data_IF_437645303073
#
_entry.id   IF_437645303073
#
_cell.length_a   1.000
_cell.length_b   1.000
_cell.length_c   1.000
_cell.angle_alpha   90.00
_cell.angle_beta   90.00
_cell.angle_gamma   90.00
#
_symmetry.space_group_name_H-M   'P 1'
#
loop_
_entity.id
_entity.type
_entity.pdbx_description
1 polymer ?
#
# COMPACT_ATOMS: atom_id res chain seq x y z
N UNK A 1 -3.47 23.55 18.62
CA UNK A 1 -3.69 22.16 18.44
C UNK A 1 -4.88 22.21 17.32
N UNK A 2 -4.67 21.33 16.36
CA UNK A 2 -6.30 21.63 15.79
C UNK A 2 -6.90 20.56 16.22
N UNK A 3 -8.49 20.69 16.29
CA UNK A 3 -9.50 19.43 16.53
C UNK A 3 -9.48 18.24 15.58
N UNK A 4 -9.89 17.29 15.29
CA UNK A 4 -10.07 16.02 14.89
C UNK A 4 -11.19 16.85 13.53
N UNK A 5 -11.79 17.22 13.70
CA UNK A 5 -13.26 17.61 12.77
C UNK A 5 -12.06 19.10 11.68
N UNK A 6 -11.47 19.84 12.62
CA UNK A 6 -10.55 20.56 11.66
C UNK A 6 -9.74 20.00 10.70
N UNK A 7 -8.68 19.27 10.89
CA UNK A 7 -7.90 18.10 10.25
C UNK A 7 -8.80 17.52 9.06
N UNK A 8 -9.64 17.02 9.33
CA UNK A 8 -10.95 16.46 8.15
C UNK A 8 -11.34 17.54 6.81
N UNK A 9 -11.18 18.68 8.02
CA UNK A 9 -12.07 19.96 6.75
C UNK A 9 -10.57 20.21 6.46
N UNK A 10 -9.66 20.16 6.53
CA UNK A 10 -8.52 20.63 6.16
C UNK A 10 -7.97 19.97 4.82
N UNK A 11 -8.18 18.81 4.90
CA UNK A 11 -7.78 17.49 4.37
C UNK A 11 -8.64 17.32 3.16
N UNK A 12 -9.91 17.84 3.59
CA UNK A 12 -11.01 17.78 2.09
C UNK A 12 -11.07 18.96 1.76
N UNK A 13 -11.03 20.25 2.17
CA UNK A 13 -10.19 21.32 1.84
C UNK A 13 -9.28 20.87 0.33
N UNK A 14 -8.59 20.68 0.46
CA UNK A 14 -7.23 20.41 0.17
C UNK A 14 -7.75 19.17 -1.32
N UNK A 15 -8.29 18.20 -1.02
CA UNK A 15 -8.58 17.34 -1.84
C UNK A 15 -9.59 18.08 -3.17
N UNK A 16 -10.68 18.66 -2.82
CA UNK A 16 -11.53 19.77 -3.30
C UNK A 16 -10.73 20.66 -4.43
N UNK A 17 -9.90 21.22 -3.67
CA UNK A 17 -8.96 22.43 -4.58
C UNK A 17 -8.25 21.33 -5.73
N UNK A 18 -8.15 20.15 -5.55
CA UNK A 18 -7.17 19.36 -6.48
C UNK A 18 -8.05 18.68 -7.51
N UNK A 19 -9.47 18.16 -6.87
CA UNK A 19 -10.37 17.86 -8.11
C UNK A 19 -10.20 18.51 -9.84
N UNK A 20 -10.86 17.79 -10.38
CA UNK A 20 -10.83 18.48 -11.52
C UNK A 20 -12.66 19.21 -11.67
N UNK A 21 -12.48 20.05 -12.52
CA UNK A 21 -13.55 21.01 -12.47
C UNK A 21 -14.92 20.39 -13.10
N UNK A 22 -14.94 19.73 -13.11
CA UNK A 22 -16.37 18.24 -13.85
C UNK A 22 -16.76 17.43 -12.53
N UNK A 23 -15.67 17.28 -11.56
CA UNK A 23 -15.86 16.61 -10.58
C UNK A 23 -16.86 17.09 -9.06
N UNK A 24 -16.37 18.56 -9.71
CA UNK A 24 -17.41 19.42 -8.45
C UNK A 24 -19.06 19.76 -8.63
N UNK A 25 -19.45 19.10 -9.98
CA UNK A 25 -21.00 19.19 -9.72
C UNK A 25 -21.54 17.75 -9.09
N UNK A 26 -22.53 17.87 -8.46
CA UNK A 26 -23.36 18.08 -7.68
C UNK A 26 -23.49 16.27 -7.66
N UNK A 27 -24.24 15.82 -9.20
CA UNK A 27 -24.05 15.11 -9.83
C UNK A 27 -23.27 14.16 -9.79
N UNK A 28 -21.69 14.56 -10.16
CA UNK A 28 -20.86 14.02 -10.59
C UNK A 28 -20.20 13.37 -9.49
N UNK A 29 -20.01 14.61 -8.33
CA UNK A 29 -19.70 14.11 -6.69
C UNK A 29 -20.19 13.06 -6.26
N UNK A 30 -21.60 13.17 -6.29
CA UNK A 30 -23.09 12.04 -6.25
C UNK A 30 -22.17 10.55 -6.63
N UNK A 31 -22.21 10.50 -8.26
CA UNK A 31 -21.37 9.24 -8.60
C UNK A 31 -20.35 8.65 -8.57
N UNK A 32 -19.23 9.45 -8.51
CA UNK A 32 -18.21 9.16 -8.01
C UNK A 32 -17.85 8.93 -6.58
N UNK A 33 -18.77 9.49 -5.63
CA UNK A 33 -18.41 9.18 -3.84
C UNK A 33 -19.05 7.82 -2.98
N UNK A 34 -19.62 7.08 -4.55
CA UNK A 34 -20.40 5.85 -3.95
C UNK A 34 -19.62 4.24 -3.89
N UNK A 35 -18.40 4.49 -4.44
CA UNK A 35 -17.65 3.48 -4.90
C UNK A 35 -16.49 3.12 -3.29
N UNK A 36 -16.45 2.16 -3.16
CA UNK A 36 -15.87 1.37 -2.16
C UNK A 36 -16.33 -0.13 -1.90
N UNK A 37 -14.91 -0.90 -2.11
CA UNK A 37 -14.99 -2.06 -1.68
C UNK A 37 -14.56 -3.14 -2.82
N UNK A 38 -14.50 -2.37 -4.37
CA UNK A 38 -13.72 -2.89 -5.18
C UNK A 38 -12.49 -2.42 -5.36
N UNK A 39 -11.41 -3.72 -6.14
CA UNK A 39 -9.91 -3.30 -6.02
C UNK A 39 -9.75 -3.32 -7.86
N UNK A 40 -9.27 -2.24 -8.30
CA UNK A 40 -8.88 -2.19 -9.96
C UNK A 40 -7.35 -2.76 -9.69
N UNK A 41 -7.79 -3.39 -11.16
CA UNK A 41 -6.66 -4.39 -11.42
C UNK A 41 -5.80 -3.06 -12.52
N UNK A 42 -4.53 -3.08 -11.92
CA UNK A 42 -3.76 -1.74 -12.58
C UNK A 42 -2.21 -2.67 -13.09
N UNK A 43 -1.87 -2.24 -14.11
CA UNK A 43 -0.68 -2.82 -14.53
C UNK A 43 0.31 -2.06 -14.18
N UNK A 44 1.67 -2.59 -13.64
CA UNK A 44 2.72 -2.20 -13.07
C UNK A 44 4.14 -1.04 -13.93
N UNK A 45 3.59 -1.98 -15.30
CA UNK A 45 4.61 -1.43 -16.36
C UNK A 45 5.62 -1.91 -16.89
N UNK A 46 5.75 -3.48 -15.34
CA UNK A 46 6.65 -4.30 -15.60
C UNK A 46 6.31 -5.75 -16.19
N UNK A 47 6.23 -6.23 -17.47
CA UNK A 47 5.96 -7.44 -17.50
C UNK A 47 4.69 -7.22 -17.81
N UNK A 48 3.95 -8.25 -16.87
CA UNK A 48 2.25 -8.53 -16.89
C UNK A 48 1.78 -8.67 -15.59
N UNK A 49 2.61 -7.72 -15.00
CA UNK A 49 2.13 -7.66 -13.28
C UNK A 49 1.17 -6.18 -13.23
N UNK A 50 0.54 -7.44 -12.35
CA UNK A 50 -0.85 -5.96 -11.86
C UNK A 50 -0.85 -6.06 -10.17
N UNK A 51 -1.17 -4.80 -9.97
CA UNK A 51 -1.40 -4.51 -8.46
C UNK A 51 -3.11 -4.42 -8.60
N UNK A 52 -3.23 -4.69 -7.42
CA UNK A 52 -4.68 -4.84 -6.94
C UNK A 52 -5.08 -3.70 -5.96
N UNK A 53 -5.51 -2.32 -6.84
CA UNK A 53 -5.59 -1.42 -6.07
C UNK A 53 -6.55 -0.75 -5.63
N UNK A 54 -7.15 -0.65 -4.24
CA UNK A 54 -8.50 -0.31 -4.08
C UNK A 54 -9.14 1.03 -4.79
N UNK A 55 -10.34 0.89 -5.63
CA UNK A 55 -10.98 1.88 -6.01
C UNK A 55 -11.83 2.79 -5.03
N UNK A 56 -11.40 3.65 -4.55
CA UNK A 56 -11.29 4.59 -3.57
C UNK A 56 -11.77 5.82 -4.42
N UNK A 57 -11.59 6.09 -6.17
CA UNK A 57 -11.68 7.46 -6.51
C UNK A 57 -10.14 7.73 -6.59
N UNK A 58 -9.99 8.66 -6.92
CA UNK A 58 -8.20 9.00 -7.07
C UNK A 58 -7.52 9.06 -5.39
N UNK A 59 -6.51 8.22 -5.66
CA UNK A 59 -5.86 9.00 -4.56
C UNK A 59 -5.10 9.83 -4.49
N UNK A 60 -5.40 11.50 -3.83
CA UNK A 60 -4.56 12.45 -3.76
C UNK A 60 -3.44 12.53 -2.75
N UNK A 61 -4.14 11.41 -1.09
CA UNK A 61 -2.89 11.51 -0.28
C UNK A 61 -3.34 9.66 0.41
N UNK A 62 -2.21 9.75 1.02
CA UNK A 62 -2.26 8.19 1.41
C UNK A 62 -1.79 8.77 3.12
N UNK A 63 -2.15 7.92 4.13
CA UNK A 63 -2.44 8.32 5.23
C UNK A 63 -1.42 7.33 6.45
N UNK A 64 -1.39 7.70 7.65
CA UNK A 64 -0.91 6.90 8.34
C UNK A 64 -0.88 7.80 9.87
N UNK A 65 -2.01 7.27 10.56
CA UNK A 65 -2.13 7.67 12.00
C UNK A 65 -1.16 6.94 13.56
N UNK A 66 -0.62 7.93 14.07
CA UNK A 66 -0.42 7.49 15.16
C UNK A 66 -0.72 8.26 17.07
N UNK A 67 -0.76 7.43 17.25
CA UNK A 67 -1.45 7.94 19.07
C UNK A 67 -0.51 9.12 19.60
N UNK A 68 1.08 9.33 19.20
CA UNK A 68 2.03 9.79 19.56
C UNK A 68 3.24 10.12 18.19
N UNK A 69 3.43 11.35 18.23
CA UNK A 69 4.90 11.67 17.39
C UNK A 69 5.88 10.82 17.91
N UNK A 70 6.69 9.46 16.73
CA UNK A 70 7.91 9.21 17.29
C UNK A 70 9.01 9.64 16.41
N UNK A 71 9.67 10.54 16.89
CA UNK A 71 10.47 11.55 15.81
C UNK A 71 12.03 10.43 16.01
N UNK A 72 12.94 10.28 14.68
CA UNK A 72 12.22 10.70 13.50
C UNK A 72 11.09 9.18 12.86
N UNK A 73 10.04 9.54 12.40
CA UNK A 73 9.19 8.08 12.01
C UNK A 73 9.83 7.23 10.77
N UNK A 74 10.64 6.25 11.36
CA UNK A 74 11.21 5.16 10.50
C UNK A 74 10.60 3.84 10.73
N UNK A 75 10.94 2.99 9.44
CA UNK A 75 10.53 1.43 9.92
C UNK A 75 10.80 0.39 11.48
N UNK A 76 10.12 -0.47 11.45
CA UNK A 76 10.09 -1.01 12.52
C UNK A 76 11.64 -1.62 13.13
N UNK A 77 12.48 -1.94 11.47
CA UNK A 77 13.95 -2.74 11.75
C UNK A 77 14.45 -1.82 12.35
N UNK A 78 14.76 -0.54 11.90
CA UNK A 78 15.64 0.46 12.52
C UNK A 78 15.56 1.07 14.11
N UNK A 79 14.54 0.89 14.23
CA UNK A 79 14.31 1.48 15.30
C UNK A 79 15.14 1.09 16.35
N UNK A 80 15.58 1.86 17.40
CA UNK A 80 16.03 1.68 18.99
C UNK A 80 17.86 1.25 18.48
N UNK A 81 18.44 1.62 17.06
CA UNK A 81 19.42 1.65 16.12
C UNK A 81 20.08 0.30 16.08
N UNK A 82 19.80 -1.07 15.83
CA UNK A 82 19.83 -1.72 15.47
C UNK A 82 21.31 -2.21 14.66
N UNK A 83 22.37 -3.11 15.02
CA UNK A 83 23.48 -3.53 14.44
C UNK A 83 22.95 -4.34 13.09
N UNK A 84 23.66 -4.24 11.96
CA UNK A 84 24.09 -5.05 11.38
C UNK A 84 23.54 -6.35 11.30
N UNK A 85 23.86 -7.11 12.62
CA UNK A 85 23.47 -8.57 12.67
C UNK A 85 22.10 -8.89 13.07
N UNK A 86 21.53 -7.79 13.73
CA UNK A 86 20.04 -7.88 14.56
C UNK A 86 19.42 -7.49 13.12
N UNK A 87 19.38 -5.97 11.71
CA UNK A 87 19.10 -5.93 10.69
C UNK A 87 19.27 -7.61 9.59
N UNK A 88 20.05 -8.04 9.86
CA UNK A 88 20.03 -9.12 8.95
C UNK A 88 19.24 -10.36 9.49
N UNK A 89 19.54 -10.27 10.60
CA UNK A 89 18.45 -11.77 11.44
C UNK A 89 16.95 -11.16 11.17
N UNK A 90 16.72 -10.05 11.25
CA UNK A 90 14.85 -9.93 10.72
C UNK A 90 14.43 -9.77 9.37
N UNK A 91 15.85 -9.27 8.77
CA UNK A 91 15.78 -9.82 6.97
C UNK A 91 15.58 -11.97 6.83
N UNK A 92 16.54 -12.55 7.77
CA UNK A 92 16.03 -13.47 7.43
C UNK A 92 14.96 -14.28 7.92
N UNK A 93 14.19 -13.86 8.65
CA UNK A 93 12.49 -13.59 9.19
C UNK A 93 11.86 -12.99 8.43
N UNK A 94 11.84 -12.11 7.37
CA UNK A 94 11.12 -11.54 5.82
C UNK A 94 11.23 -13.10 5.25
N UNK A 95 12.95 -13.76 5.16
CA UNK A 95 13.19 -14.64 3.93
C UNK A 95 12.14 -15.98 3.98
N UNK A 96 12.35 -16.66 5.74
CA UNK A 96 11.42 -17.37 5.95
C UNK A 96 9.61 -17.36 5.44
N UNK A 97 9.23 -16.22 6.05
CA UNK A 97 8.30 -15.39 5.45
C UNK A 97 7.56 -15.08 4.32
N UNK A 98 8.71 -15.11 3.31
CA UNK A 98 8.19 -15.67 2.17
C UNK A 98 8.30 -16.92 1.53
N UNK A 99 9.01 -17.79 1.65
CA UNK A 99 8.61 -19.32 1.54
C UNK A 99 6.80 -19.68 2.20
N UNK A 100 6.54 -19.18 3.33
CA UNK A 100 5.94 -19.37 3.66
C UNK A 100 4.26 -18.59 2.77
N UNK A 101 4.75 -17.34 2.50
CA UNK A 101 3.55 -17.12 1.29
C UNK A 101 3.65 -17.77 0.29
N UNK A 102 4.97 -18.08 -0.68
CA UNK A 102 4.77 -18.80 -1.58
C UNK A 102 4.32 -20.22 -1.63
N UNK A 103 4.52 -20.57 -0.64
CA UNK A 103 3.10 -22.17 -0.10
C UNK A 103 2.09 -21.87 -0.47
N UNK A 104 2.01 -21.00 -0.05
CA UNK A 104 0.25 -20.57 -0.29
C UNK A 104 -0.61 -21.02 -1.41
N UNK A 105 -1.89 -21.61 -1.18
CA UNK A 105 -2.46 -22.52 -2.71
C UNK A 105 -2.55 -21.33 -3.44
N UNK A 106 -3.86 -20.19 -2.79
CA UNK A 106 -4.05 -18.87 -3.43
C UNK A 106 -3.05 -18.39 -4.05
N UNK A 107 -2.08 -18.01 -3.92
CA UNK A 107 -0.66 -17.14 -4.01
C UNK A 107 -0.24 -18.10 -4.91
N UNK A 108 0.18 -19.38 -5.29
CA UNK A 108 0.28 -20.36 -5.57
C UNK A 108 -0.36 -20.17 -7.04
N UNK A 109 -1.61 -20.63 -6.95
CA UNK A 109 -2.87 -21.35 -8.33
C UNK A 109 -3.49 -19.60 -8.54
N UNK A 110 -3.54 -18.71 -8.04
CA UNK A 110 -4.27 -17.64 -8.23
C UNK A 110 -3.78 -16.46 -8.73
N UNK A 111 -2.84 -15.74 -7.84
CA UNK A 111 -2.13 -14.85 -7.86
C UNK A 111 -0.97 -14.53 -8.78
N UNK A 112 -0.36 -15.86 -9.03
CA UNK A 112 0.58 -15.79 -9.96
C UNK A 112 0.04 -15.95 -11.57
N UNK A 113 -1.34 -16.78 -11.34
CA UNK A 113 -2.22 -17.18 -12.31
C UNK A 113 -2.10 -16.08 -13.51
N UNK A 114 -2.80 -14.85 -12.41
CA UNK A 114 -3.54 -13.66 -12.72
C UNK A 114 -2.25 -12.66 -13.27
N UNK A 115 -1.22 -12.56 -12.69
CA UNK A 115 0.24 -12.01 -12.47
C UNK A 115 -0.04 -11.17 -11.47
N UNK A 116 -1.27 -10.90 -10.69
CA UNK A 116 -1.17 -10.44 -9.07
C UNK A 116 0.13 -10.40 -8.83
N UNK A 117 0.53 -9.33 -8.14
CA UNK A 117 1.53 -8.60 -7.38
C UNK A 117 1.34 -8.98 -6.11
N UNK A 118 1.92 -9.79 -5.29
CA UNK A 118 2.54 -10.60 -4.05
C UNK A 118 3.05 -9.38 -3.66
N UNK A 119 2.85 -8.36 -3.08
CA UNK A 119 3.65 -7.47 -1.95
C UNK A 119 3.84 -7.87 -0.53
N UNK A 120 5.03 -9.32 -0.96
CA UNK A 120 5.56 -9.69 0.22
C UNK A 120 6.01 -9.13 1.59
N UNK A 121 6.57 -7.92 1.25
CA UNK A 121 7.01 -6.93 2.78
C UNK A 121 6.19 -6.53 3.51
N UNK A 122 5.52 -5.74 2.42
CA UNK A 122 4.44 -4.70 2.74
C UNK A 122 3.33 -6.38 3.45
N UNK A 123 2.85 -7.62 3.49
CA UNK A 123 2.16 -8.03 3.77
C UNK A 123 2.93 -8.82 5.19
N UNK A 124 4.65 -9.06 4.98
CA UNK A 124 5.31 -9.33 6.46
C UNK A 124 4.47 -8.03 7.25
N UNK A 125 5.30 -6.80 6.97
CA UNK A 125 4.98 -6.13 8.54
C UNK A 125 3.21 -6.06 8.51
N UNK A 126 2.29 -5.83 7.84
CA UNK A 126 0.92 -6.01 8.38
C UNK A 126 0.71 -7.33 9.13
N UNK A 127 1.93 -8.11 9.27
CA UNK A 127 1.50 -9.40 10.15
C UNK A 127 2.82 -9.20 11.17
N UNK A 128 3.39 -8.21 11.22
CA UNK A 128 4.15 -7.74 12.43
C UNK A 128 5.57 -8.05 12.60
N UNK A 129 6.24 -8.55 11.77
CA UNK A 129 7.36 -8.40 11.21
C UNK A 129 8.39 -7.43 11.27
N UNK A 130 9.49 -7.36 11.61
CA UNK A 130 10.33 -6.20 11.74
C UNK A 130 10.60 -5.62 10.10
N UNK A 131 10.00 -4.88 9.47
CA UNK A 131 10.89 -4.73 8.28
C UNK A 131 11.30 -3.16 7.68
N UNK A 132 11.45 -3.38 6.63
CA UNK A 132 11.82 -1.46 5.94
C UNK A 132 10.69 -0.74 5.62
N UNK A 133 9.48 -1.24 5.81
CA UNK A 133 8.40 -1.28 5.34
C UNK A 133 7.19 -0.29 6.65
N UNK A 134 6.95 1.18 6.13
CA UNK A 134 5.84 1.97 6.94
C UNK A 134 4.65 1.50 6.33
N UNK A 135 3.71 1.31 7.20
CA UNK A 135 1.65 0.93 7.02
C UNK A 135 1.65 2.35 6.53
N UNK A 136 0.92 2.60 5.27
CA UNK A 136 0.41 3.41 4.94
C UNK A 136 -1.43 3.07 4.51
N UNK A 137 -2.30 4.04 4.47
CA UNK A 137 -3.55 3.53 4.06
C UNK A 137 -4.41 4.72 2.95
N UNK A 138 -4.80 4.58 1.93
CA UNK A 138 -5.64 5.49 1.03
C UNK A 138 -7.09 5.98 1.79
N UNK A 139 -7.60 5.11 3.14
CA UNK A 139 -8.58 5.74 3.72
C UNK A 139 -8.29 6.35 5.40
N UNK A 140 -8.56 8.13 5.09
CA UNK A 140 -8.67 8.72 6.29
C UNK A 140 -8.81 8.19 7.80
N UNK A 141 -9.99 7.38 7.84
CA UNK A 141 -10.51 6.86 8.82
C UNK A 141 -9.80 5.58 9.06
N UNK A 142 -9.42 4.65 8.39
CA UNK A 142 -8.48 3.70 8.78
C UNK A 142 -7.45 4.35 9.33
N UNK A 143 -7.18 5.59 9.14
CA UNK A 143 -5.55 6.20 9.96
C UNK A 143 -5.61 6.42 10.71
N UNK A 144 -7.30 7.28 11.25
CA UNK A 144 -7.61 7.87 12.42
C UNK A 144 -7.64 6.94 13.62
N UNK A 145 -8.64 5.86 13.24
CA UNK A 145 -8.82 4.45 14.26
C UNK A 145 -7.39 4.26 14.58
N UNK A 146 -6.36 3.91 13.74
CA UNK A 146 -4.95 3.38 14.21
C UNK A 146 -4.44 5.22 15.29
N UNK A 147 -4.95 6.03 15.27
CA UNK A 147 -3.95 7.34 15.74
C UNK A 147 -4.96 7.09 17.08
N UNK A 148 -5.86 6.71 17.19
CA UNK A 148 -7.11 7.17 18.58
C UNK A 148 -7.58 5.97 19.31
N UNK A 149 -6.97 4.37 18.38
CA UNK A 149 -7.38 3.43 19.11
C UNK A 149 -6.21 2.95 19.29
N UNK A 150 -5.95 2.67 20.53
CA UNK A 150 -4.83 1.93 21.36
C UNK A 150 -4.54 0.21 21.06
N UNK A 151 -3.66 0.03 20.13
CA UNK A 151 -3.50 -1.59 20.54
C UNK A 151 -3.25 -2.69 21.28
N UNK A 152 -3.88 -3.49 22.24
CA UNK A 152 -3.27 -4.03 23.18
C UNK A 152 -2.72 -5.40 23.16
N UNK A 153 -1.33 -5.52 23.00
CA UNK A 153 -0.53 -6.87 22.85
C UNK A 153 -0.86 -7.89 23.64
N UNK A 154 -1.73 -7.98 24.98
CA UNK A 154 -1.81 -8.90 25.99
C UNK A 154 -3.41 -9.52 25.59
N UNK A 155 -4.29 -8.40 25.16
CA UNK A 155 -5.16 -9.45 24.46
C UNK A 155 -5.39 -9.60 22.61
N UNK A 156 -4.33 -9.53 22.42
CA UNK A 156 -4.12 -8.84 21.02
C UNK A 156 -5.63 -8.60 20.10
N UNK A 157 -5.86 -7.05 20.26
CA UNK A 157 -7.16 -6.66 20.53
C UNK A 157 -7.04 -4.51 20.41
N UNK A 158 -7.80 -4.27 19.58
CA UNK A 158 -7.72 -2.40 19.72
C UNK A 158 -8.61 -2.67 21.15
N UNK A 159 -8.51 -1.21 21.66
CA UNK A 159 -9.43 -0.69 22.64
C UNK A 159 -9.01 1.14 22.38
N UNK A 160 -10.29 1.66 22.87
CA UNK A 160 -10.42 2.86 22.84
C UNK A 160 -9.88 4.00 23.97
N UNK A 161 -9.34 4.94 23.89
CA UNK A 161 -9.03 6.38 24.72
C UNK A 161 -10.17 6.28 25.50
N UNK A 162 -10.24 6.26 27.43
CA UNK A 162 -11.34 7.12 28.04
C UNK A 162 -11.32 8.03 28.19
N UNK A 163 -9.81 8.93 27.65
CA UNK A 163 -10.08 10.54 28.47
C UNK A 163 -9.44 11.07 26.49
N UNK A 164 -9.66 12.80 26.52
CA UNK A 164 -9.12 13.32 26.02
C UNK A 164 -7.91 12.99 25.52
N UNK A 165 -7.03 13.48 24.29
CA UNK A 165 -5.49 13.13 23.84
C UNK A 165 -5.03 13.93 22.71
N UNK A 166 -4.25 13.53 22.56
CA UNK A 166 -3.54 13.88 21.29
C UNK A 166 -3.00 13.25 20.09
N UNK A 167 -3.15 12.90 18.74
CA UNK A 167 -2.59 12.06 18.06
C UNK A 167 -1.72 12.54 16.56
N UNK A 168 -0.87 11.75 16.01
CA UNK A 168 -0.52 12.67 14.75
C UNK A 168 -1.06 11.85 13.61
N UNK A 169 -1.05 12.65 12.58
CA UNK A 169 -1.45 12.32 11.33
C UNK A 169 -0.45 12.40 10.02
N UNK A 170 0.00 11.75 9.65
CA UNK A 170 0.93 11.94 8.53
C UNK A 170 0.10 11.96 7.42
N UNK A 171 0.44 12.95 6.45
CA UNK A 171 -0.06 13.12 4.95
C UNK A 171 0.99 12.32 3.47
N UNK A 172 0.89 11.61 2.83
CA UNK A 172 2.02 11.47 2.07
C UNK A 172 1.13 11.96 0.95
N UNK A 173 1.88 12.27 -0.09
CA UNK A 173 1.30 12.89 -1.63
C UNK A 173 2.32 11.60 -2.42
N UNK A 174 0.98 10.67 -2.97
CA UNK A 174 1.74 9.70 -3.38
C UNK A 174 2.85 10.08 -4.88
N UNK A 175 2.55 11.27 -5.09
CA UNK A 175 3.27 11.16 -6.46
C UNK A 175 4.61 11.90 -6.08
N UNK A 176 4.90 11.90 -4.96
CA UNK A 176 5.74 12.45 -4.61
C UNK A 176 7.24 11.84 -3.89
N UNK A 177 6.66 10.37 -3.72
CA UNK A 177 7.08 8.76 -3.26
C UNK A 177 7.98 9.46 -2.49
N UNK A 178 7.79 10.03 -1.46
CA UNK A 178 8.35 10.38 0.19
C UNK A 178 9.57 11.07 -0.22
N UNK A 179 9.54 12.21 -1.42
CA UNK A 179 10.76 12.92 -1.31
C UNK A 179 10.13 14.57 -1.32
N UNK A 180 10.87 15.58 -1.44
CA UNK A 180 10.73 16.66 -1.40
C UNK A 180 10.12 17.53 -2.24
N UNK A 181 9.72 16.77 -3.69
CA UNK A 181 9.26 17.41 -5.00
C UNK A 181 8.76 15.86 -5.68
N UNK A 182 7.92 16.24 -6.89
CA UNK A 182 7.43 15.12 -7.83
C UNK A 182 8.81 14.48 -8.81
N UNK A 183 8.77 13.36 -9.06
CA UNK A 183 9.26 12.74 -10.31
C UNK A 183 8.65 13.03 -11.65
N UNK A 184 9.12 13.66 -12.87
CA UNK A 184 8.36 13.53 -14.10
C UNK A 184 8.56 12.21 -14.70
N UNK A 185 9.41 10.54 -13.98
CA UNK A 185 9.32 9.18 -14.25
C UNK A 185 7.95 9.25 -14.06
N UNK A 186 6.92 9.16 -14.47
CA UNK A 186 5.82 8.57 -14.26
C UNK A 186 5.41 6.90 -13.90
N UNK A 187 6.42 6.45 -15.09
CA UNK A 187 6.18 5.02 -14.44
C UNK A 187 6.97 4.36 -13.31
N UNK A 188 7.46 5.38 -12.33
CA UNK A 188 7.49 5.32 -11.14
C UNK A 188 6.27 5.11 -10.08
N UNK A 189 5.23 6.21 -10.65
CA UNK A 189 4.15 5.92 -9.62
C UNK A 189 3.83 5.16 -8.93
N UNK A 190 4.24 4.54 -7.48
CA UNK A 190 3.32 3.43 -7.23
C UNK A 190 4.60 2.60 -7.16
N UNK A 191 5.16 2.72 -7.86
CA UNK A 191 6.42 1.48 -8.32
C UNK A 191 7.54 1.85 -7.24
N UNK A 192 8.07 3.51 -7.01
CA UNK A 192 9.31 3.56 -6.24
C UNK A 192 9.01 2.83 -4.68
N UNK A 193 9.31 4.10 -4.13
CA UNK A 193 9.35 4.40 -2.53
C UNK A 193 7.94 3.51 -1.96
N UNK A 194 6.71 4.41 -2.09
CA UNK A 194 5.85 3.78 -1.86
C UNK A 194 5.05 2.87 -3.09
N UNK A 195 4.80 1.62 -2.71
CA UNK A 195 4.05 0.79 -3.73
C UNK A 195 1.86 0.47 -2.91
N UNK A 196 1.21 -0.25 -3.35
CA UNK A 196 0.26 -0.76 -3.03
C UNK A 196 0.64 -2.31 -2.49
N UNK A 197 -0.23 -2.47 -1.40
CA UNK A 197 -0.31 -3.77 -0.80
C UNK A 197 -1.71 -3.86 -1.50
N UNK A 198 -2.65 -3.11 -1.07
CA UNK A 198 -4.39 -3.56 -2.00
C UNK A 198 -4.87 -4.48 -1.29
N UNK A 199 -5.36 -5.14 -2.28
CA UNK A 199 -5.94 -6.39 -2.19
C UNK A 199 -4.75 -7.92 -2.48
N UNK A 200 -4.51 -8.37 -1.58
CA UNK A 200 -3.66 -10.04 -0.68
C UNK A 200 -4.48 -11.17 -1.29
N UNK A 201 -4.28 -11.76 -1.20
CA UNK A 201 -4.06 -13.53 -0.80
C UNK A 201 -4.93 -13.40 0.86
N UNK A 202 -4.22 -12.39 1.49
CA UNK A 202 -5.38 -12.67 2.82
C UNK A 202 -6.01 -11.19 2.84
N UNK A 203 -6.82 -11.04 3.71
CA UNK A 203 -8.21 -10.02 3.65
C UNK A 203 -7.55 -8.78 4.32
N UNK A 204 -6.91 -8.85 4.97
CA UNK A 204 -6.27 -7.40 6.03
C UNK A 204 -5.58 -6.13 5.46
N UNK A 205 -4.90 -6.75 4.35
CA UNK A 205 -4.38 -5.39 3.63
C UNK A 205 -5.33 -4.91 2.61
N UNK A 206 -6.29 -5.60 2.18
CA UNK A 206 -7.80 -5.35 1.56
C UNK A 206 -8.53 -4.25 2.24
N UNK A 207 -9.07 -4.29 3.65
CA UNK A 207 -9.65 -4.08 4.28
C UNK A 207 -8.91 -2.59 4.73
N UNK A 208 -7.95 -3.14 4.96
CA UNK A 208 -7.33 -1.45 5.52
C UNK A 208 -6.80 0.15 4.28
N UNK A 209 -7.30 -0.79 3.06
CA UNK A 209 -6.39 0.16 1.96
C UNK A 209 -5.22 0.40 1.89
N UNK A 210 -4.07 -0.49 2.16
CA UNK A 210 -3.06 -0.64 2.49
C UNK A 210 -2.15 -0.48 1.63
N UNK A 211 -0.81 0.38 1.66
CA UNK A 211 0.28 0.94 0.88
C UNK A 211 1.33 0.70 1.99
N UNK A 212 2.63 0.14 1.23
CA UNK A 212 4.09 0.23 2.13
C UNK A 212 4.98 1.00 1.60
N UNK A 213 5.57 2.08 2.45
CA UNK A 213 6.05 3.13 2.14
C UNK A 213 7.81 1.99 2.59
N UNK A 214 8.68 1.74 1.52
CA UNK A 214 10.06 1.46 1.96
C UNK A 214 10.78 3.10 1.77
N UNK A 215 11.50 2.55 3.58
CA UNK A 215 12.59 3.88 4.02
C UNK A 215 13.76 3.09 3.76
N UNK A 216 15.06 3.30 3.54
CA UNK A 216 16.36 2.80 3.47
C UNK A 216 17.00 3.20 5.20
N UNK A 217 18.10 2.94 5.67
CA UNK A 217 18.85 2.91 6.67
C UNK A 217 18.90 4.27 6.74
N UNK A 218 19.15 5.01 7.65
CA UNK A 218 19.50 6.54 7.70
C UNK A 218 18.61 7.49 7.02
N UNK A 219 17.54 7.17 6.22
CA UNK A 219 16.56 7.86 5.73
C UNK A 219 14.98 7.96 7.00
N UNK A 220 14.12 8.77 6.39
CA UNK A 220 12.87 9.15 7.21
C UNK A 220 11.88 9.64 6.53
N UNK A 221 10.78 9.56 7.40
CA UNK A 221 9.30 9.70 6.32
C UNK A 221 9.86 11.38 5.97
N UNK A 222 9.10 11.79 4.76
CA UNK A 222 9.31 13.32 3.89
C UNK A 222 7.34 13.48 3.76
N UNK A 223 6.99 14.11 4.60
CA UNK A 223 5.18 14.04 4.45
C UNK A 223 4.79 15.56 4.83
N UNK A 224 3.99 15.76 5.04
CA UNK A 224 3.01 16.46 5.83
C UNK A 224 2.57 16.21 7.19
N UNK A 225 2.42 16.49 7.99
CA UNK A 225 1.92 16.01 9.57
C UNK A 225 0.83 17.21 9.97
N UNK A 226 0.09 16.62 10.89
CA UNK A 226 -1.30 17.39 11.70
C UNK A 226 -0.72 16.85 13.24
N UNK A 227 -0.43 17.27 13.78
CA UNK A 227 -0.78 17.10 15.41
C UNK A 227 -2.08 17.71 16.09
N UNK A 228 -2.87 17.27 16.33
CA UNK A 228 -4.45 17.58 16.79
C UNK A 228 -4.78 16.53 17.79
N UNK A 229 -6.15 17.43 18.35
CA UNK A 229 -6.73 16.58 19.71
C UNK A 229 -7.86 16.35 19.43
N UNK A 230 -8.25 15.02 20.24
CA UNK A 230 -9.18 14.53 20.34
C UNK A 230 -10.26 14.15 21.69
N UNK A 231 -10.88 13.83 21.46
CA UNK A 231 -12.01 13.30 22.81
C UNK A 231 -12.38 11.89 22.89
N UNK A 232 -12.47 11.42 24.21
CA UNK A 232 -12.84 10.13 24.35
C UNK A 232 -13.75 9.58 23.42
N UNK A 233 -15.01 10.72 23.55
CA UNK A 233 -16.16 10.14 22.58
C UNK A 233 -15.79 10.16 21.13
N UNK A 234 -14.99 11.01 20.23
CA UNK A 234 -14.58 10.51 18.92
C UNK A 234 -13.35 9.19 18.91
N UNK A 235 -12.51 8.77 20.46
CA UNK A 235 -11.95 7.83 19.92
C UNK A 235 -12.64 6.10 20.05
N UNK A 236 -13.63 6.11 21.26
CA UNK A 236 -15.34 5.63 21.33
C UNK A 236 -15.82 5.11 19.67
N UNK A 237 -16.21 6.20 19.65
CA UNK A 237 -17.14 6.44 17.84
C UNK A 237 -16.04 5.88 16.68
N UNK A 238 -14.70 5.54 16.65
CA UNK A 238 -14.02 5.41 15.88
C UNK A 238 -14.08 3.99 16.17
N UNK A 239 -13.64 3.21 17.32
CA UNK A 239 -13.75 1.88 17.62
C UNK A 239 -14.91 1.22 17.57
N UNK A 240 -16.42 1.81 17.28
CA UNK A 240 -17.43 1.40 17.31
C UNK A 240 -17.88 1.08 16.00
N UNK A 241 -17.43 1.86 15.14
CA UNK A 241 -16.99 2.20 13.85
C UNK A 241 -16.66 1.19 13.08
N UNK A 242 -15.62 0.79 13.78
CA UNK A 242 -14.53 -0.38 13.12
C UNK A 242 -14.90 -1.83 13.83
N UNK A 243 -16.21 -2.08 14.75
CA UNK A 243 -16.70 -2.89 15.38
C UNK A 243 -15.09 -3.21 16.34
N UNK A 244 -14.91 -2.72 17.13
CA UNK A 244 -13.63 -2.76 18.07
C UNK A 244 -12.19 -3.21 17.40
N UNK A 245 -11.99 -2.94 16.39
CA UNK A 245 -11.03 -3.17 15.53
C UNK A 245 -11.07 -4.60 14.65
N UNK A 246 -12.40 -5.24 14.98
CA UNK A 246 -12.37 -6.93 13.92
C UNK A 246 -12.32 -6.62 12.48
N UNK A 247 -13.01 -5.78 11.79
CA UNK A 247 -12.77 -5.51 10.84
C UNK A 247 -11.14 -4.97 9.79
N UNK A 248 -10.62 -4.31 10.69
CA UNK A 248 -9.15 -4.17 10.12
C UNK A 248 -8.15 -4.84 10.82
N UNK A 249 -8.45 -5.56 12.13
CA UNK A 249 -7.42 -6.71 12.52
C UNK A 249 -8.24 -7.92 12.84
N UNK A 250 -8.17 -8.52 11.13
CA UNK A 250 -8.76 -9.81 10.66
C UNK A 250 -7.82 -11.09 11.25
N UNK A 251 -8.41 -12.06 12.14
CA UNK A 251 -7.75 -13.01 12.74
C UNK A 251 -7.61 -14.18 11.60
N UNK A 252 -6.22 -14.10 10.66
CA UNK A 252 -6.63 -15.32 9.54
C UNK A 252 -4.99 -16.44 10.30
N UNK A 253 -5.35 -17.64 9.18
CA UNK A 253 -4.39 -18.53 8.96
C UNK A 253 -3.31 -17.92 9.59
N UNK A 254 -2.49 -16.83 8.55
CA UNK A 254 -1.24 -16.60 8.65
C UNK A 254 -0.98 -16.01 9.88
N UNK A 255 -1.28 -15.64 10.91
CA UNK A 255 -1.11 -14.92 12.45
C UNK A 255 -0.23 -15.87 13.15
N UNK A 256 -0.56 -17.50 13.67
CA UNK A 256 0.15 -17.67 14.23
C UNK A 256 1.72 -18.33 14.06
N UNK A 257 1.60 -18.79 12.71
CA UNK A 257 2.78 -18.55 11.55
C UNK A 257 3.90 -17.45 11.65
N UNK A 258 3.25 -16.34 11.57
CA UNK A 258 3.84 -15.00 11.03
C UNK A 258 4.26 -14.77 12.81
N UNK A 259 3.57 -15.01 13.64
CA UNK A 259 4.25 -14.51 15.38
C UNK A 259 5.15 -15.38 15.22
N UNK A 260 5.34 -17.07 15.23
CA UNK A 260 6.23 -17.83 15.06
C UNK A 260 7.79 -17.27 14.67
N UNK A 261 7.70 -17.14 13.48
CA UNK A 261 8.89 -16.44 12.63
C UNK A 261 9.36 -15.26 13.41
N UNK A 262 8.34 -14.30 13.66
CA UNK A 262 9.06 -13.00 14.61
C UNK A 262 9.83 -13.64 15.37
N UNK A 263 9.55 -14.39 16.32
CA UNK A 263 9.99 -15.20 17.48
C UNK A 263 11.48 -16.05 16.88
N UNK A 264 11.69 -16.26 15.76
CA UNK A 264 12.30 -17.17 15.33
C UNK A 264 14.17 -17.22 15.66
N UNK A 265 14.41 -17.73 16.68
CA UNK A 265 15.81 -17.70 16.52
C UNK A 265 16.59 -18.92 16.03
N UNK A 266 16.36 -19.87 15.64
CA UNK A 266 17.11 -21.00 15.06
C UNK A 266 16.84 -20.46 13.42
N UNK A 267 17.90 -20.99 12.12
CA UNK A 267 17.44 -20.61 11.00
C UNK A 267 18.67 -21.38 10.44
N UNK A 268 17.75 -22.39 9.16
CA UNK A 268 18.66 -23.09 8.52
C UNK A 268 19.58 -22.33 7.65
N UNK A 269 20.93 -23.16 7.37
CA UNK A 269 21.97 -22.51 6.47
C UNK A 269 21.41 -22.04 5.19
N UNK A 270 20.27 -22.51 4.08
CA UNK A 270 20.04 -22.03 2.71
C UNK A 270 19.27 -20.81 3.37
N UNK A 271 18.03 -20.61 4.46
CA UNK A 271 17.88 -19.25 4.58
C UNK A 271 18.63 -18.10 4.89
N UNK A 272 20.39 -18.28 5.38
CA UNK A 272 20.91 -17.76 5.73
C UNK A 272 21.42 -17.20 4.34
N UNK A 273 22.22 -18.17 3.53
CA UNK A 273 22.31 -18.12 2.25
C UNK A 273 21.68 -17.27 1.30
N UNK A 274 20.16 -17.58 1.20
CA UNK A 274 19.39 -16.90 0.28
C UNK A 274 19.65 -15.24 0.75
N UNK A 275 19.22 -15.22 2.27
CA UNK A 275 19.05 -13.99 2.62
C UNK A 275 20.59 -12.92 2.68
N UNK A 276 21.59 -13.91 2.59
CA UNK A 276 22.81 -13.24 1.91
C UNK A 276 22.66 -13.03 0.99
N UNK A 277 22.20 -13.87 -0.76
CA UNK A 277 22.29 -12.47 -1.66
C UNK A 277 21.47 -12.02 -2.00
N UNK A 278 20.31 -11.70 -1.25
CA UNK A 278 19.31 -10.73 -0.96
C UNK A 278 19.52 -9.66 -0.49
N UNK A 279 20.33 -9.37 0.57
CA UNK A 279 20.09 -8.26 1.30
C UNK A 279 21.80 -8.07 1.83
N UNK A 280 23.05 -8.58 1.32
CA UNK A 280 24.62 -8.70 1.66
C UNK A 280 24.56 -7.15 2.34
N UNK A 281 24.96 -7.16 3.62
CA UNK A 281 25.17 -5.88 4.25
C UNK A 281 26.78 -5.29 3.95
N UNK A 282 26.77 -3.73 3.69
CA UNK A 282 27.87 -3.87 3.09
C UNK A 282 29.27 -3.63 3.68
N UNK A 283 30.26 -4.03 3.43
CA UNK A 283 31.93 -4.71 4.49
C UNK A 283 31.71 -5.93 4.94
N UNK A 284 30.86 -6.76 4.74
CA UNK A 284 30.38 -8.31 5.08
C UNK A 284 30.53 -9.47 3.90
N UNK A 285 31.40 -10.19 4.41
CA UNK A 285 31.90 -11.68 4.11
C UNK A 285 30.61 -12.53 4.71
N UNK A 286 30.65 -13.69 4.17
CA UNK A 286 29.54 -14.54 4.38
C UNK A 286 29.99 -15.25 6.02
N UNK A 287 31.44 -15.27 6.09
CA UNK A 287 32.14 -15.71 7.35
C UNK A 287 32.21 -14.66 8.45
N UNK A 288 32.13 -13.54 8.09
CA UNK A 288 32.30 -12.21 9.23
C UNK A 288 31.23 -11.90 9.83
N UNK A 289 30.18 -12.06 8.61
CA UNK A 289 27.70 -11.97 9.27
C UNK A 289 28.12 -13.06 10.27
N UNK A 290 28.38 -14.77 9.93
CA UNK A 290 28.11 -15.40 10.72
C UNK A 290 28.66 -15.42 11.89
N UNK A 291 29.89 -15.13 12.22
CA UNK A 291 30.22 -14.94 13.34
C UNK A 291 30.18 -13.57 13.99
N UNK A 292 29.52 -12.51 13.69
CA UNK A 292 28.72 -11.40 14.14
C UNK A 292 26.66 -11.75 14.65
N UNK A 293 26.59 -12.95 14.05
CA UNK A 293 25.47 -13.20 14.49
C UNK A 293 25.13 -13.41 15.49
N UNK A 294 24.05 -13.05 16.40
CA UNK A 294 24.13 -12.70 18.27
C UNK A 294 22.63 -13.06 18.19
N UNK A 295 22.31 -14.52 19.22
CA UNK A 295 20.77 -14.22 20.00
C UNK A 295 20.60 -15.45 18.86
N UNK A 296 20.84 -16.27 17.62
CA UNK A 296 20.49 -16.83 16.83
C UNK A 296 21.74 -17.96 16.45
N UNK A 297 20.86 -19.01 15.79
CA UNK A 297 21.83 -20.75 15.31
C UNK A 297 21.37 -21.09 14.39
N UNK A 298 22.41 -21.00 13.25
CA UNK A 298 22.69 -21.92 12.01
C UNK A 298 22.56 -23.17 11.99
N UNK A 299 21.73 -24.04 11.79
CA UNK A 299 22.04 -25.59 12.06
C UNK A 299 21.52 -26.24 10.00
N UNK A 300 21.89 -27.58 9.85
CA UNK A 300 21.86 -27.64 8.51
C UNK A 300 20.39 -28.15 8.10
N UNK A 301 19.74 -28.24 9.12
CA UNK A 301 18.19 -28.77 8.88
C UNK A 301 17.12 -27.96 10.00
N UNK A 302 16.84 -27.03 9.44
CA UNK A 302 15.52 -26.53 10.05
C UNK A 302 14.34 -26.69 9.26
N UNK A 303 13.36 -27.25 9.96
CA UNK A 303 12.18 -27.45 8.75
C UNK A 303 11.54 -25.77 8.55
N UNK A 304 11.25 -25.72 7.22
CA UNK A 304 10.45 -24.69 7.05
C UNK A 304 9.46 -23.96 7.19
N UNK A 305 8.79 -22.87 7.82
CA UNK A 305 7.43 -22.81 8.56
C UNK A 305 6.64 -22.79 7.55
N UNK A 306 5.75 -23.42 6.74
CA UNK A 306 4.81 -23.67 5.46
C UNK A 306 3.35 -23.80 6.17
N UNK A 307 2.75 -24.43 5.35
CA UNK A 307 1.24 -24.79 5.19
C UNK A 307 1.51 -26.04 5.22
N UNK A 308 1.13 -27.16 5.86
CA UNK A 308 0.37 -28.42 5.70
C UNK A 308 0.04 -28.99 4.74
N UNK A 309 0.02 -30.32 4.39
CA UNK A 309 -0.90 -30.37 3.25
C UNK A 309 -2.50 -30.76 3.65
N UNK A 310 -2.71 -30.75 4.44
CA UNK A 310 -4.43 -30.90 5.75
C UNK A 310 -4.52 -29.05 5.45
N UNK A 311 -3.83 -28.27 6.34
CA UNK A 311 -3.53 -26.63 5.66
C UNK A 311 -4.23 -26.15 4.13
N UNK A 312 -3.44 -26.86 3.16
CA UNK A 312 -3.58 -26.40 1.93
C UNK A 312 -4.56 -26.81 1.24
N UNK A 313 -5.02 -28.02 1.92
CA UNK A 313 -6.17 -28.25 1.16
C UNK A 313 -7.68 -27.81 1.76
N UNK A 314 -7.66 -27.51 3.12
CA UNK A 314 -8.94 -26.44 3.70
C UNK A 314 -9.17 -25.73 3.24
N UNK A 315 -7.34 -24.67 2.68
CA UNK A 315 -7.40 -23.62 2.25
C UNK A 315 -8.21 -23.65 0.72
N UNK A 316 -7.99 -24.41 0.20
CA UNK A 316 -8.37 -24.59 -1.35
C UNK A 316 -9.91 -25.39 -1.15
N UNK A 317 -10.55 -25.71 -0.64
CA UNK A 317 -11.88 -25.78 0.07
C UNK A 317 -12.38 -24.86 0.46
N UNK A 318 -11.85 -23.97 0.98
CA UNK A 318 -12.61 -22.68 1.77
C UNK A 318 -12.79 -21.94 0.80
N UNK A 319 -11.64 -21.51 -0.38
CA UNK A 319 -11.07 -20.95 -1.81
C UNK A 319 -12.32 -20.98 -2.59
N UNK A 320 -12.43 -22.73 -2.66
CA UNK A 320 -13.64 -23.21 -3.74
C UNK A 320 -14.98 -22.65 -3.13
N UNK A 321 -15.28 -23.25 -2.24
CA UNK A 321 -16.48 -22.81 -1.86
C UNK A 321 -17.06 -21.50 -1.65
N UNK A 322 -16.47 -20.58 -1.72
CA UNK A 322 -16.57 -19.01 -1.81
C UNK A 322 -15.61 -17.62 -1.57
N UNK A 323 -14.48 -18.07 -1.09
CA UNK A 323 -13.77 -16.92 -1.09
C UNK A 323 -13.36 -16.69 -2.45
N UNK A 324 -13.54 -17.32 -3.50
CA UNK A 324 -12.64 -17.25 -4.76
C UNK A 324 -14.15 -16.55 -5.65
N UNK A 325 -14.95 -17.18 -5.33
CA UNK A 325 -16.29 -16.16 -5.98
C UNK A 325 -15.92 -14.63 -5.55
N UNK A 326 -16.09 -14.30 -4.50
CA UNK A 326 -16.38 -12.88 -3.40
C UNK A 326 -15.02 -12.58 -3.51
N UNK A 327 -13.94 -12.72 -4.01
CA UNK A 327 -12.45 -12.17 -4.72
C UNK A 327 -13.02 -11.61 -6.11
N UNK A 328 -12.89 -12.45 -6.79
CA UNK A 328 -13.53 -12.34 -8.41
C UNK A 328 -14.88 -11.42 -8.14
N UNK A 329 -15.95 -11.16 -7.79
CA UNK A 329 -16.49 -9.77 -7.74
C UNK A 329 -16.05 -8.78 -7.45
N UNK A 330 -15.04 -8.58 -6.55
CA UNK A 330 -14.38 -7.02 -5.99
C UNK A 330 -13.31 -6.73 -6.80
N UNK A 331 -12.74 -7.83 -8.13
CA UNK A 331 -11.82 -7.39 -8.89
C UNK A 331 -12.10 -6.86 -9.94
N UNK A 332 -11.51 -5.73 -10.10
CA UNK A 332 -12.23 -4.80 -11.72
C UNK A 332 -11.26 -4.66 -12.36
N UNK A 333 -11.87 -4.33 -13.36
CA UNK A 333 -10.92 -3.79 -14.79
C UNK A 333 -11.41 -2.32 -15.47
N UNK A 334 -10.39 -1.33 -15.41
CA UNK A 334 -11.23 -0.38 -15.98
C UNK A 334 -10.08 0.03 -17.62
N UNK A 335 -10.60 -0.43 -18.70
CA UNK A 335 -10.07 0.31 -20.10
C UNK A 335 -10.19 1.35 -20.15
N UNK A 336 -9.25 1.97 -21.00
CA UNK A 336 -8.96 3.35 -21.51
C UNK A 336 -8.09 2.88 -22.98
N UNK A 337 -8.43 4.11 -23.91
CA UNK A 337 -7.78 4.11 -24.90
C UNK A 337 -7.28 5.72 -25.59
N UNK A 338 -7.10 6.08 -26.52
CA UNK A 338 -6.23 7.73 -27.12
C UNK A 338 -7.07 7.78 -28.39
N UNK A 339 -7.29 9.58 -28.21
CA UNK A 339 -8.16 9.91 -29.52
C UNK A 339 -7.72 10.86 -30.46
N UNK A 340 -7.66 11.27 -31.59
CA UNK A 340 -7.44 12.42 -31.67
C UNK A 340 -8.33 13.58 -31.60
N UNK A 341 -9.05 13.87 -31.27
CA UNK A 341 -10.34 14.57 -30.97
C UNK A 341 -11.38 14.55 -30.78
N UNK A 342 -12.37 15.15 -30.93
CA UNK A 342 -14.16 15.09 -31.11
C UNK A 342 -14.23 15.80 -32.61
N UNK A 343 -15.35 15.62 -33.51
CA UNK A 343 -15.87 15.71 -34.18
C UNK A 343 -17.53 15.84 -33.86
N UNK A 344 -18.11 17.21 -34.78
CA UNK A 344 -19.98 17.25 -34.11
C UNK A 344 -20.38 16.64 -35.82
N UNK A 345 -21.56 15.56 -35.24
CA UNK A 345 -22.28 15.07 -36.60
C UNK A 345 -23.12 16.05 -36.69
N UNK A 346 -23.80 15.86 -38.09
CA UNK A 346 -24.93 17.15 -38.40
C UNK A 346 -26.13 17.16 -37.61
N UNK A 347 -26.28 16.53 -36.61
CA UNK A 347 -27.64 16.58 -35.05
C UNK A 347 -26.89 17.57 -34.25
N UNK A 348 -26.00 17.61 -34.30
CA UNK A 348 -25.14 18.62 -33.10
C UNK A 348 -24.48 17.65 -32.33
N UNK A 349 -24.25 16.25 -32.38
CA UNK A 349 -23.61 15.43 -31.33
C UNK A 349 -22.13 15.26 -31.65
N UNK A 350 -21.54 15.22 -30.45
CA UNK A 350 -20.33 14.93 -30.67
C UNK A 350 -19.48 13.33 -30.56
N UNK A 351 -19.03 13.04 -31.88
CA UNK A 351 -18.19 11.67 -32.19
C UNK A 351 -16.84 11.63 -31.42
N UNK A 352 -16.29 11.00 -30.85
CA UNK A 352 -14.79 10.55 -30.84
C UNK A 352 -14.07 10.21 -32.27
N UNK A 353 -13.15 11.00 -32.30
CA UNK A 353 -12.28 10.39 -34.04
C UNK A 353 -10.78 9.79 -33.19
N UNK A 354 -10.43 9.08 -34.42
CA UNK A 354 -8.92 8.18 -34.32
C UNK A 354 -8.99 7.85 -32.89
N UNK A 355 -9.56 6.84 -32.77
CA UNK A 355 -9.37 5.97 -31.58
C UNK A 355 -8.56 4.68 -32.04
N UNK A 356 -7.12 5.18 -31.16
CA UNK A 356 -5.95 3.96 -30.90
C UNK A 356 -5.88 3.81 -30.01
N UNK A 357 -4.30 2.52 -29.69
CA UNK A 357 -3.89 2.44 -28.66
C UNK A 357 -4.91 2.40 -27.32
N UNK A 358 -5.38 1.41 -27.82
CA UNK A 358 -6.64 0.33 -26.64
C UNK A 358 -5.79 -0.43 -25.33
N UNK A 359 -6.20 0.23 -24.46
CA UNK A 359 -5.92 -1.09 -23.30
C UNK A 359 -6.80 -1.44 -22.32
N UNK A 360 -6.73 -2.87 -21.88
CA UNK A 360 -8.23 -3.19 -20.80
C UNK A 360 -7.57 -2.74 -19.67
N UNK A 361 -6.63 -2.58 -19.19
CA UNK A 361 -5.99 -2.44 -18.09
C UNK A 361 -5.31 -0.77 -17.70
N UNK A 362 -5.98 -0.33 -17.10
CA UNK A 362 -4.89 1.07 -16.51
C UNK A 362 -3.80 0.85 -16.33
N UNK A 363 -2.55 1.60 -16.49
CA UNK A 363 -1.47 1.54 -16.01
C UNK A 363 -0.88 2.31 -15.00
N UNK A 364 -0.41 2.02 -14.10
CA UNK A 364 0.41 3.25 -13.22
C UNK A 364 1.12 3.94 -13.87
N UNK A 365 1.75 4.19 -14.68
CA UNK A 365 1.95 5.24 -15.69
C UNK A 365 0.85 6.19 -15.91
N UNK A 366 -0.50 6.15 -16.14
CA UNK A 366 -1.62 6.89 -16.58
C UNK A 366 -2.39 7.85 -15.36
N UNK A 367 -2.66 6.42 -14.36
CA UNK A 367 -2.37 7.02 -12.73
C UNK A 367 -1.32 8.59 -12.48
N UNK A 368 -0.02 8.18 -12.38
CA UNK A 368 0.80 9.05 -12.19
C UNK A 368 0.54 10.29 -12.97
N UNK A 369 0.22 10.37 -14.18
CA UNK A 369 -0.25 11.66 -15.07
C UNK A 369 -1.19 12.11 -14.52
N UNK A 370 -2.56 11.42 -13.82
CA UNK A 370 -3.69 12.74 -13.72
C UNK A 370 -3.45 13.09 -12.49
N UNK A 371 -2.30 12.35 -11.93
CA UNK A 371 -2.56 12.65 -10.50
C UNK A 371 -1.68 14.02 -9.91
N UNK A 372 -0.60 13.95 -11.09
CA UNK A 372 0.62 15.34 -11.41
C UNK A 372 -0.55 15.93 -12.04
N UNK A 373 -1.05 16.39 -13.07
CA UNK A 373 -2.23 17.37 -13.05
C UNK A 373 -2.81 18.18 -12.35
N UNK A 374 -3.35 16.87 -11.31
CA UNK A 374 -4.18 17.30 -9.66
C UNK A 374 -3.24 18.19 -8.90
N UNK A 375 -2.32 17.40 -8.64
CA UNK A 375 -0.96 18.19 -8.10
C UNK A 375 -0.78 19.33 -8.58
N UNK A 376 -0.39 19.68 -9.85
CA UNK A 376 -0.42 21.08 -10.13
C UNK A 376 -1.30 21.99 -10.02
N UNK A 377 -2.78 22.05 -9.83
CA UNK A 377 -3.83 22.56 -9.65
C UNK A 377 -3.29 23.48 -8.15
N UNK A 378 -3.40 22.54 -6.80
CA UNK A 378 -3.25 22.95 -6.22
C UNK A 378 -1.63 22.09 -5.08
N UNK A 379 -0.74 23.00 -5.55
CA UNK A 379 0.77 22.24 -4.91
C UNK A 379 0.91 22.61 -3.06
N UNK A 380 -0.25 23.46 -3.07
CA UNK A 380 0.14 24.07 -1.52
C UNK A 380 0.20 23.56 -0.58
N UNK A 381 0.91 23.84 0.84
CA UNK A 381 0.24 22.95 2.00
C UNK A 381 -1.17 23.20 2.41
N UNK A 382 -1.49 21.96 3.10
CA UNK A 382 -2.77 21.93 3.77
C UNK A 382 -2.54 22.76 5.09
N UNK A 383 -3.89 23.65 5.34
CA UNK A 383 -3.87 24.32 6.60
C UNK A 383 -4.02 23.42 7.45
N UNK A 384 -2.89 24.43 8.72
CA UNK A 384 -2.22 23.29 10.05
C UNK A 384 -1.28 22.45 9.96
N UNK A 385 -0.99 21.86 8.93
CA UNK A 385 -0.07 20.72 8.39
C UNK A 385 1.10 21.43 8.55
N UNK A 386 2.22 20.98 8.97
CA UNK A 386 3.71 21.06 8.98
C UNK A 386 4.24 20.24 8.26
N UNK A 387 5.32 20.45 7.27
CA UNK A 387 6.13 19.55 6.42
C UNK A 387 7.00 18.85 7.38
N UNK A 388 7.66 17.51 7.38
CA UNK A 388 8.25 16.55 7.96
C UNK A 388 9.47 16.05 7.08
N UNK A 389 10.57 16.54 7.33
CA UNK A 389 12.07 15.84 6.60
C UNK A 389 12.92 16.00 7.84
N UNK A 390 13.06 14.64 8.66
CA UNK A 390 13.59 15.07 10.00
C UNK A 390 15.22 14.57 9.63
N UNK A 391 15.30 14.29 8.16
CA UNK A 391 17.00 13.78 7.85
C UNK A 391 17.78 15.04 7.30
N UNK A 392 16.61 16.18 6.43
CA UNK A 392 17.08 17.08 5.92
C UNK A 392 17.76 16.94 4.07
N UNK A 393 17.48 15.33 4.21
CA UNK A 393 17.53 15.14 2.88
C UNK A 393 17.01 15.88 1.31
N UNK A 394 17.88 16.40 0.75
CA UNK A 394 17.05 16.66 -0.31
C UNK A 394 16.62 15.42 -1.32
N UNK A 395 16.20 16.06 -2.95
CA UNK A 395 15.63 14.93 -3.49
C UNK A 395 17.23 14.19 -4.31
N UNK A 396 16.81 13.01 -4.62
CA UNK A 396 18.16 12.71 -5.09
C UNK A 396 17.91 13.34 -7.12
N UNK A 397 19.42 13.61 -7.40
CA UNK A 397 19.32 13.91 -8.73
C UNK A 397 18.77 12.86 -9.51
N UNK A 398 17.92 13.39 -10.52
CA UNK A 398 17.25 12.31 -11.71
C UNK A 398 17.73 13.01 -12.94
N UNK A 399 17.76 11.94 -14.00
CA UNK A 399 17.54 12.13 -15.50
C UNK A 399 16.00 12.27 -15.85
N UNK A 400 16.23 13.46 -16.19
CA UNK A 400 14.92 13.75 -16.77
C UNK A 400 14.64 13.55 -18.22
N UNK A 401 13.87 12.97 -19.09
CA UNK A 401 14.40 12.34 -20.22
C UNK A 401 13.08 13.31 -21.41
N UNK A 402 12.44 13.64 -20.76
CA UNK A 402 11.06 15.44 -20.93
C UNK A 402 11.87 16.46 -20.85
N UNK A 403 13.00 16.66 -20.66
CA UNK A 403 13.46 18.23 -20.17
C UNK A 403 14.59 18.56 -21.41
N UNK A 404 13.95 18.29 -22.88
CA UNK A 404 14.09 19.01 -23.86
C UNK A 404 14.40 20.01 -24.97
N UNK A 405 13.42 21.13 -23.58
CA UNK A 405 13.04 21.99 -24.28
C UNK A 405 11.66 21.88 -25.42
N UNK A 406 11.35 20.72 -25.50
CA UNK A 406 10.37 20.74 -26.67
C UNK A 406 8.93 20.39 -26.39
N UNK A 407 8.04 21.30 -26.54
CA UNK A 407 6.49 21.19 -26.37
C UNK A 407 6.27 19.46 -27.05
N UNK A 408 5.27 18.96 -26.86
CA UNK A 408 5.14 17.42 -26.80
C UNK A 408 3.70 17.61 -27.03
N UNK A 409 2.65 17.49 -28.14
CA UNK A 409 1.21 17.25 -28.20
C UNK A 409 0.87 15.49 -27.70
N UNK A 410 -0.11 16.10 -26.31
CA UNK A 410 -0.47 14.53 -25.89
C UNK A 410 -1.74 14.23 -26.13
N UNK A 411 -1.98 13.13 -26.71
CA UNK A 411 -3.49 12.88 -27.27
C UNK A 411 -4.18 13.22 -25.58
N UNK A 412 -5.37 13.35 -26.53
CA UNK A 412 -6.78 12.95 -25.46
C UNK A 412 -6.78 11.10 -24.76
N UNK A 413 -7.18 11.51 -23.50
CA UNK A 413 -7.29 10.02 -23.34
C UNK A 413 -8.59 10.15 -22.70
N UNK A 414 -9.36 8.47 -23.05
CA UNK A 414 -10.66 8.30 -22.78
C UNK A 414 -10.58 6.86 -21.54
N UNK A 415 -11.24 7.67 -20.66
CA UNK A 415 -11.16 5.93 -19.93
C UNK A 415 -12.34 5.73 -18.97
N UNK A 416 -13.00 4.15 -18.83
CA UNK A 416 -14.17 4.14 -18.02
C UNK A 416 -13.83 4.53 -16.23
N UNK A 417 -14.80 5.28 -16.08
CA UNK A 417 -14.92 5.70 -14.39
C UNK A 417 -15.08 4.22 -13.84
N UNK A 418 -15.77 4.12 -14.12
CA UNK A 418 -16.45 2.23 -13.17
C UNK A 418 -15.76 1.54 -13.58
N UNK A 419 -14.66 0.20 -12.81
CA UNK A 419 -14.43 -0.97 -13.00
C UNK A 419 -15.64 -1.61 -13.11
N UNK A 420 -15.88 -2.78 -13.72
CA UNK A 420 -16.19 -4.09 -14.66
C UNK A 420 -15.33 -5.21 -13.54
N UNK A 421 -16.25 -5.88 -12.70
CA UNK A 421 -15.84 -7.74 -12.32
C UNK A 421 -15.61 -8.48 -14.01
N UNK A 422 -14.56 -9.01 -14.06
CA UNK A 422 -14.04 -9.75 -15.29
C UNK A 422 -13.62 -11.09 -15.12
N UNK A 423 -13.20 -11.42 -13.82
CA UNK A 423 -12.84 -13.04 -13.69
C UNK A 423 -14.49 -13.53 -13.44
N UNK A 424 -14.16 -15.17 -14.34
CA UNK A 424 -15.43 -16.00 -14.08
C UNK A 424 -14.69 -17.20 -13.17
N UNK A 425 -15.68 -18.29 -13.22
CA UNK A 425 -15.18 -19.74 -12.17
C UNK A 425 -13.92 -20.10 -12.71
N UNK A 426 -13.51 -20.06 -14.17
CA UNK A 426 -12.27 -20.99 -14.12
C UNK A 426 -11.04 -20.10 -14.23
N UNK A 427 -10.84 -18.93 -13.91
CA UNK A 427 -10.25 -17.72 -13.47
C UNK A 427 -9.66 -17.97 -11.99
N UNK A 428 -10.81 -18.04 -11.54
CA UNK A 428 -10.71 -18.39 -9.44
C UNK A 428 -10.29 -19.96 -8.70
N UNK A 429 -11.12 -20.50 -9.41
CA UNK A 429 -10.99 -21.89 -8.90
C UNK A 429 -9.84 -22.66 -9.04
N UNK A 430 -9.42 -23.10 -8.27
CA UNK A 430 -8.24 -24.16 -8.05
C UNK A 430 -8.30 -25.42 -8.65
N UNK A 431 -8.12 -26.08 -9.04
CA UNK A 431 -7.90 -27.81 -8.91
C UNK A 431 -6.59 -28.26 -8.38
N UNK A 432 -7.22 -29.32 -7.88
CA UNK A 432 -6.24 -29.88 -7.13
C UNK A 432 -5.79 -31.65 -7.68
#
# INVERSE_FOLDING_TARGET
MMTLEEVKASIAASIKARDFMYEHTPANYELLSKHFGTFQAVESGRGEEKYLIPEVGTVHFLYRGQNMEKAPCIPTIYRGAPDESQVFTDRMRLTVFKRLLASHPVVEHFFKRHHFVVNEEGLAQHYGLRTEILDLTSNLDVAIFFAICKYNQKSDSYDYFREDGKAVLYVFDPILDNEPSPSLRFDRYMNGNIKPIGLQAFPRPGVQFGYGLRIGKGASTKSWMFEFNYTAEESKAYYEKFKAGEVLWIKDRMISKSKAIAEQTVFSRNVFDETYALYRPKGYSKTKLKAALRGVTLEKNVPDVVFTEVERREIVEEWNDHLGTEMAKIIVRKPWFLHEGTEKNADGTEQIVGIHDRHDYLTLQKMGETVMLMFMAEPSKMDGAVWRNYTGLPRPQEHNPYMDGKWRKMDAGMMTVFGKPYLEENDWRIEI
#
